data_IF_139368645054
#
_entry.id   IF_139368645054
#
_cell.length_a   1.000
_cell.length_b   1.000
_cell.length_c   1.000
_cell.angle_alpha   90.00
_cell.angle_beta   90.00
_cell.angle_gamma   90.00
#
_symmetry.space_group_name_H-M   'P 1'
#
loop_
_entity.id
_entity.type
_entity.pdbx_description
1 polymer ?
#
# COMPACT_ATOMS: atom_id res chain seq x y z
N UNK A 1 28.38 5.32 60.33
CA UNK A 1 28.87 4.96 59.28
C UNK A 1 29.28 5.75 58.13
N UNK A 2 30.49 6.22 57.52
CA UNK A 2 30.56 6.54 56.72
C UNK A 2 30.96 5.91 55.37
N UNK A 3 29.82 5.72 54.35
CA UNK A 3 29.73 5.51 52.84
C UNK A 3 30.97 6.79 52.04
N UNK A 4 32.09 5.81 52.27
CA UNK A 4 33.40 6.01 51.27
C UNK A 4 32.55 5.99 50.00
N UNK A 5 32.24 7.42 49.35
CA UNK A 5 32.50 7.40 47.86
C UNK A 5 33.82 7.10 47.40
N UNK A 6 33.91 5.80 46.81
CA UNK A 6 35.12 4.71 45.97
C UNK A 6 35.31 6.26 44.80
N UNK A 7 36.27 6.70 44.43
CA UNK A 7 36.40 7.68 42.86
C UNK A 7 36.51 6.43 42.12
N UNK A 8 35.23 6.60 40.89
CA UNK A 8 35.05 5.99 39.70
C UNK A 8 36.87 5.95 39.19
N UNK A 9 37.70 4.76 39.36
CA UNK A 9 38.72 4.40 38.24
C UNK A 9 38.30 4.82 37.25
N UNK A 10 39.31 5.27 36.18
CA UNK A 10 39.30 4.83 34.36
C UNK A 10 39.04 3.59 34.24
N UNK A 11 39.21 2.81 34.91
CA UNK A 11 38.84 1.21 34.65
C UNK A 11 37.39 1.20 34.57
N UNK A 12 36.58 2.18 35.52
CA UNK A 12 35.12 1.90 35.26
C UNK A 12 34.48 2.41 34.43
N UNK A 13 35.44 3.33 33.80
CA UNK A 13 34.95 4.44 32.85
C UNK A 13 34.79 3.64 31.50
N UNK A 14 35.64 2.86 31.21
CA UNK A 14 35.92 1.67 30.27
C UNK A 14 34.66 0.84 30.24
N UNK A 15 34.03 0.39 31.17
CA UNK A 15 32.87 -0.21 31.48
C UNK A 15 31.65 0.13 31.25
N UNK A 16 31.02 1.34 31.62
CA UNK A 16 30.20 2.29 31.47
C UNK A 16 30.15 2.58 29.78
N UNK A 17 31.38 3.24 29.63
CA UNK A 17 31.25 2.92 27.59
C UNK A 17 30.73 1.97 26.82
N UNK A 18 31.85 0.37 27.99
CA UNK A 18 31.23 -0.85 26.37
C UNK A 18 29.86 -0.57 26.93
N UNK A 19 29.26 -0.72 28.10
CA UNK A 19 27.75 -0.77 28.24
C UNK A 19 26.90 0.23 27.63
N UNK A 20 26.99 1.32 27.02
CA UNK A 20 26.53 1.80 26.31
C UNK A 20 26.19 1.83 25.14
N UNK A 21 28.08 1.16 24.09
CA UNK A 21 28.23 0.57 23.17
C UNK A 21 27.20 -0.60 22.54
N UNK A 22 27.05 -1.82 23.71
CA UNK A 22 26.51 -2.41 23.78
C UNK A 22 24.48 -2.19 23.14
N UNK A 23 24.25 -1.04 24.59
CA UNK A 23 23.38 -0.58 24.39
C UNK A 23 22.73 0.08 22.82
N UNK A 24 23.60 0.52 22.51
CA UNK A 24 23.44 1.53 21.12
C UNK A 24 23.45 0.46 20.12
N UNK A 25 24.02 -0.90 19.45
CA UNK A 25 23.85 -1.89 19.36
C UNK A 25 22.73 -3.26 19.42
N UNK A 26 21.94 -3.05 20.60
CA UNK A 26 20.69 -3.36 20.58
C UNK A 26 19.53 -2.90 19.81
N UNK A 27 19.89 -1.00 19.50
CA UNK A 27 19.22 -0.57 18.94
C UNK A 27 18.87 -1.05 17.41
N UNK A 28 19.82 -1.46 16.99
CA UNK A 28 20.07 -2.37 15.61
C UNK A 28 19.07 -3.34 15.06
N UNK A 29 18.05 -4.21 15.86
CA UNK A 29 17.32 -5.17 15.77
C UNK A 29 16.11 -4.69 16.13
N UNK A 30 15.60 -3.54 16.19
CA UNK A 30 14.59 -2.92 16.14
C UNK A 30 13.96 -3.13 14.55
N UNK A 31 12.58 -3.49 14.24
CA UNK A 31 12.22 -3.89 12.48
C UNK A 31 11.95 -2.17 12.19
N UNK A 32 13.13 -1.87 11.60
CA UNK A 32 13.31 0.03 10.73
C UNK A 32 11.71 0.28 10.61
N UNK A 33 11.89 1.64 10.82
CA UNK A 33 10.41 2.22 10.03
C UNK A 33 10.35 2.13 8.46
N UNK A 34 11.66 1.51 8.17
CA UNK A 34 11.93 1.41 6.33
C UNK A 34 10.46 0.00 5.82
N UNK A 35 9.88 -0.56 6.17
CA UNK A 35 8.93 -1.14 6.00
C UNK A 35 7.23 -0.85 6.03
N UNK A 36 7.07 0.37 6.77
CA UNK A 36 6.09 1.83 6.12
C UNK A 36 6.81 2.12 4.62
N UNK A 37 7.28 1.89 3.89
CA UNK A 37 7.19 3.03 2.86
C UNK A 37 5.81 3.27 2.38
N UNK A 38 5.63 4.39 2.52
CA UNK A 38 4.46 4.80 1.53
C UNK A 38 4.51 4.35 0.52
N UNK A 39 4.39 3.47 -0.45
CA UNK A 39 3.93 3.40 -1.94
C UNK A 39 2.95 4.41 -2.04
N UNK A 40 3.67 5.60 -2.19
CA UNK A 40 2.80 6.41 -2.78
C UNK A 40 2.38 6.30 -3.96
N UNK A 41 0.55 6.44 -4.04
CA UNK A 41 0.13 5.51 -4.81
C UNK A 41 -0.34 6.81 -5.97
N UNK A 42 -0.56 6.73 -6.89
CA UNK A 42 -1.04 8.11 -7.93
C UNK A 42 -2.23 8.36 -7.72
N UNK A 43 -2.45 9.83 -7.90
CA UNK A 43 -3.78 10.62 -7.52
C UNK A 43 -4.86 10.16 -7.69
N UNK A 44 -5.82 9.33 -6.63
CA UNK A 44 -7.35 8.74 -6.50
C UNK A 44 -7.17 7.30 -6.58
N UNK A 45 -6.41 7.04 -6.38
CA UNK A 45 -5.75 5.03 -6.43
C UNK A 45 -5.86 4.95 -4.84
N UNK A 46 -6.86 4.45 -4.54
CA UNK A 46 -6.88 3.57 -3.29
C UNK A 46 -6.60 2.30 -2.90
N UNK A 47 -6.07 2.29 -1.77
CA UNK A 47 -5.48 1.24 -1.43
C UNK A 47 -6.56 -0.18 -0.85
N UNK A 48 -6.70 -1.32 -1.00
CA UNK A 48 -7.19 -2.38 -1.07
C UNK A 48 -6.57 -3.48 -0.32
N UNK A 49 -6.50 -4.05 0.84
CA UNK A 49 -6.03 -4.68 1.91
C UNK A 49 -5.87 -6.28 1.17
N UNK A 50 -5.08 -6.63 0.30
CA UNK A 50 -5.24 -8.18 -0.32
C UNK A 50 -5.35 -7.88 -1.55
N UNK A 51 -5.33 -6.87 -2.20
CA UNK A 51 -5.88 -6.45 -3.94
C UNK A 51 -5.39 -5.56 -4.55
N UNK A 52 -4.94 -4.39 -3.74
CA UNK A 52 -3.54 -3.89 -4.71
C UNK A 52 -4.28 -2.41 -4.65
N UNK A 53 -4.11 -1.38 -5.54
CA UNK A 53 -4.36 -0.11 -5.86
C UNK A 53 -5.64 -0.41 -6.72
N UNK A 54 -6.61 0.57 -6.86
CA UNK A 54 -7.80 0.38 -7.33
C UNK A 54 -8.07 2.08 -8.10
N UNK A 55 -9.16 2.43 -8.77
CA UNK A 55 -9.34 3.89 -9.01
C UNK A 55 -10.87 3.76 -10.38
N UNK A 56 -11.71 4.32 -9.47
CA UNK A 56 -13.33 4.23 -10.21
C UNK A 56 -13.46 5.99 -11.12
N UNK A 57 -13.72 5.71 -12.46
CA UNK A 57 -13.80 7.01 -13.21
C UNK A 57 -15.41 7.06 -13.15
N UNK A 58 -16.06 8.04 -12.95
CA UNK A 58 -17.48 7.96 -13.20
C UNK A 58 -18.10 8.58 -14.80
N UNK A 59 -16.89 8.87 -15.48
CA UNK A 59 -17.02 9.57 -16.69
C UNK A 59 -17.58 8.16 -17.51
N UNK A 60 -18.86 8.58 -18.51
CA UNK A 60 -19.14 7.70 -18.96
C UNK A 60 -18.61 7.70 -20.74
N UNK A 61 -17.98 6.73 -21.04
CA UNK A 61 -17.35 6.35 -21.89
C UNK A 61 -17.51 5.19 -22.52
N UNK A 62 -16.64 4.92 -24.20
CA UNK A 62 -16.64 3.77 -24.84
C UNK A 62 -15.44 2.80 -23.84
N UNK A 63 -15.45 1.29 -24.16
CA UNK A 63 -14.39 0.23 -23.72
C UNK A 63 -12.69 0.58 -24.11
N UNK A 64 -13.15 1.54 -25.07
CA UNK A 64 -11.25 1.63 -26.11
C UNK A 64 -11.33 2.82 -25.14
N UNK A 65 -11.66 3.83 -24.88
CA UNK A 65 -11.15 5.06 -23.69
C UNK A 65 -11.40 4.87 -22.75
N UNK A 66 -11.79 4.31 -21.95
CA UNK A 66 -11.51 3.38 -20.61
C UNK A 66 -10.07 2.71 -20.73
N UNK A 67 -10.21 2.34 -21.47
CA UNK A 67 -8.76 1.05 -21.25
C UNK A 67 -7.51 2.01 -21.67
N UNK A 68 -7.54 3.11 -23.03
CA UNK A 68 -6.45 4.03 -22.89
C UNK A 68 -6.44 4.87 -21.74
N UNK A 69 -7.64 5.60 -20.90
CA UNK A 69 -7.37 6.25 -19.75
C UNK A 69 -6.33 5.36 -18.97
N UNK A 70 -6.65 4.16 -18.59
CA UNK A 70 -6.05 3.39 -17.61
C UNK A 70 -4.40 3.14 -18.37
N UNK A 71 -4.10 2.64 -19.38
CA UNK A 71 -2.75 3.06 -20.12
C UNK A 71 -1.81 4.31 -19.64
N UNK A 72 -3.25 5.13 -19.80
CA UNK A 72 -2.29 6.47 -19.57
C UNK A 72 -2.10 6.90 -18.14
N UNK A 73 -2.78 6.60 -17.09
CA UNK A 73 -2.26 6.10 -15.81
C UNK A 73 -0.91 5.27 -15.49
N UNK A 74 -0.67 4.56 -16.49
CA UNK A 74 0.45 3.27 -16.21
C UNK A 74 0.03 2.34 -15.75
N UNK A 75 -1.43 1.89 -15.96
CA UNK A 75 -2.31 0.98 -15.62
C UNK A 75 -2.99 -0.08 -16.43
N UNK A 76 -3.90 -0.68 -15.58
CA UNK A 76 -4.54 -1.39 -16.78
C UNK A 76 -6.46 -1.58 -16.61
N UNK A 77 -7.19 -2.12 -17.25
CA UNK A 77 -8.69 -1.99 -16.60
C UNK A 77 -8.89 -2.88 -15.90
N UNK A 78 -9.86 -3.19 -14.62
CA UNK A 78 -9.90 -3.86 -13.44
C UNK A 78 -10.27 -5.33 -14.57
N UNK A 79 -9.52 -6.12 -13.56
CA UNK A 79 -9.37 -7.74 -13.83
C UNK A 79 -10.19 -8.32 -12.38
N UNK A 80 -10.58 -9.08 -12.88
CA UNK A 80 -11.39 -9.99 -11.81
C UNK A 80 -11.16 -11.47 -11.97
N UNK A 81 -10.17 -12.14 -11.15
CA UNK A 81 -9.50 -12.99 -10.82
C UNK A 81 -9.56 -13.80 -9.36
N UNK A 82 -10.16 -12.90 -8.70
CA UNK A 82 -10.07 -13.54 -7.24
C UNK A 82 -11.19 -13.11 -6.06
N UNK A 83 -11.70 -13.72 -5.49
CA UNK A 83 -12.78 -13.01 -4.40
C UNK A 83 -12.84 -11.92 -3.62
N UNK A 84 -11.43 -11.65 -3.80
CA UNK A 84 -10.95 -9.86 -3.07
C UNK A 84 -11.67 -9.12 -3.88
N UNK A 85 -10.85 -9.51 -5.07
CA UNK A 85 -11.50 -8.61 -6.18
C UNK A 85 -12.93 -8.23 -6.33
N UNK A 86 -13.80 -9.16 -6.48
CA UNK A 86 -14.88 -9.17 -6.48
C UNK A 86 -15.14 -8.40 -4.94
N UNK A 87 -14.99 -8.19 -3.74
CA UNK A 87 -15.19 -7.19 -2.83
C UNK A 87 -14.93 -5.95 -3.08
N UNK A 88 -13.55 -5.55 -3.50
CA UNK A 88 -13.45 -4.40 -4.29
C UNK A 88 -14.44 -3.83 -5.15
N UNK A 89 -15.09 -4.37 -6.32
CA UNK A 89 -15.79 -4.27 -7.35
C UNK A 89 -16.80 -4.05 -6.47
N UNK A 90 -17.84 -4.71 -5.63
CA UNK A 90 -19.49 -4.16 -5.00
C UNK A 90 -18.91 -2.76 -3.58
N UNK A 91 -17.41 -2.74 -3.72
CA UNK A 91 -17.79 -1.41 -2.90
C UNK A 91 -17.20 0.14 -3.55
N UNK A 92 -16.94 -0.01 -5.07
CA UNK A 92 -16.47 0.81 -5.84
C UNK A 92 -18.07 1.11 -5.99
N UNK A 93 -18.85 -0.28 -6.84
CA UNK A 93 -20.13 -0.10 -7.46
C UNK A 93 -20.68 0.89 -6.45
N UNK A 94 -21.27 -0.04 -5.24
CA UNK A 94 -22.31 0.80 -3.99
C UNK A 94 -21.61 2.26 -3.88
N UNK A 95 -20.21 2.83 -4.34
CA UNK A 95 -20.04 4.00 -3.85
C UNK A 95 -20.78 4.89 -4.67
N UNK A 96 -20.26 4.95 -6.42
CA UNK A 96 -19.92 5.31 -7.47
C UNK A 96 -21.59 5.38 -7.67
N UNK A 97 -22.30 4.24 -7.75
CA UNK A 97 -23.89 3.71 -8.78
C UNK A 97 -24.66 4.19 -7.67
N UNK A 98 -25.38 4.85 -7.69
CA UNK A 98 -26.88 5.49 -6.93
C UNK A 98 -28.21 4.73 -7.44
N UNK A 99 -27.91 5.00 -8.72
CA UNK A 99 -29.30 4.53 -9.22
C UNK A 99 -29.38 3.45 -9.92
N UNK A 100 -30.17 2.09 -9.50
CA UNK A 100 -30.49 0.56 -10.72
C UNK A 100 -31.69 0.74 -11.15
N UNK A 101 -32.13 1.86 -11.70
CA UNK A 101 -33.02 1.77 -12.16
C UNK A 101 -32.37 1.76 -13.72
N UNK A 102 -31.41 2.82 -13.84
CA UNK A 102 -30.91 2.83 -14.98
C UNK A 102 -29.47 1.76 -15.27
N UNK A 103 -29.26 0.95 -16.29
CA UNK A 103 -28.22 -0.25 -16.31
C UNK A 103 -27.20 0.18 -16.58
N UNK A 104 -26.46 0.31 -15.67
CA UNK A 104 -24.91 1.44 -15.36
C UNK A 104 -23.76 0.09 -15.52
N UNK A 105 -23.49 0.12 -16.87
CA UNK A 105 -22.22 -1.05 -17.23
C UNK A 105 -21.05 -0.51 -16.89
N UNK A 106 -19.96 -1.29 -16.37
CA UNK A 106 -18.37 -0.63 -16.14
C UNK A 106 -17.84 -1.17 -17.28
N UNK A 107 -16.33 -0.46 -17.59
CA UNK A 107 -15.31 -1.11 -18.18
C UNK A 107 -14.25 -1.91 -17.41
N UNK A 108 -14.55 -3.35 -17.62
CA UNK A 108 -13.13 -4.15 -17.14
C UNK A 108 -12.58 -4.33 -18.35
N UNK A 109 -11.35 -5.89 -17.72
CA UNK A 109 -10.13 -5.96 -18.73
C UNK A 109 -10.46 -6.84 -19.63
N UNK A 110 -11.81 -7.92 -19.27
CA UNK A 110 -11.88 -8.64 -20.07
C UNK A 110 -12.44 -8.32 -21.76
N UNK A 111 -11.85 -8.83 -22.86
CA UNK A 111 -12.02 -8.68 -24.56
C UNK A 111 -11.52 -9.66 -24.90
N UNK A 112 -12.30 -9.99 -26.28
CA UNK A 112 -11.63 -10.73 -27.39
C UNK A 112 -11.21 -9.82 -28.68
N UNK A 113 -11.10 -8.43 -28.78
CA UNK A 113 -10.39 -8.07 -29.56
C UNK A 113 -9.19 -8.63 -30.30
N UNK A 114 -8.40 -9.33 -29.73
CA UNK A 114 -7.56 -10.02 -30.19
C UNK A 114 -7.21 -11.33 -30.73
N UNK A 115 -9.08 -12.34 -30.66
CA UNK A 115 -8.61 -13.89 -30.89
C UNK A 115 -8.39 -13.93 -32.38
N UNK A 116 -7.56 -14.39 -32.44
CA UNK A 116 -7.63 -15.13 -33.98
C UNK A 116 -8.58 -16.46 -34.23
N UNK A 117 -9.00 -16.29 -35.78
CA UNK A 117 -9.85 -16.91 -36.19
C UNK A 117 -9.27 -18.30 -36.44
#
# INVERSE_FOLDING_TARGET
>A
MEVKLLPLESSTMFLVSAILLACLALASSAPSAKELKWVKSSPGYEYFSGAGFYKFYEQRVTWGEAWATCVNDGTHLMTIDSEKEVEVVKELFGRYIKNYSRMQNIAVGFHDLYKKD
#
